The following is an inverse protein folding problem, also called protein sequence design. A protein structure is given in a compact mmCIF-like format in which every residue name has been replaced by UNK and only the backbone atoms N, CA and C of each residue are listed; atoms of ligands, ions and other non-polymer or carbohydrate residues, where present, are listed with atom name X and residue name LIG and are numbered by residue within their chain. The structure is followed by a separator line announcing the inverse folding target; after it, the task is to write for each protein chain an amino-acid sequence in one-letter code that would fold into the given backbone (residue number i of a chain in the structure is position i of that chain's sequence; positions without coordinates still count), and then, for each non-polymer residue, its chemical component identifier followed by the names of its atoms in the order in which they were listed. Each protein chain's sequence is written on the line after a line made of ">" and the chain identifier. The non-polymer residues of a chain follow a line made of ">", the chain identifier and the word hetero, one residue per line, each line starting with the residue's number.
data_IF_413140706456
#
_entry.id   IF_413140706456
#
_cell.length_a   1.000
_cell.length_b   1.000
_cell.length_c   1.000
_cell.angle_alpha   90.00
_cell.angle_beta   90.00
_cell.angle_gamma   90.00
#
_symmetry.space_group_name_H-M   'P 1'
#
loop_
_entity.id
_entity.type
_entity.pdbx_description
1 polymer ?
#
# COMPACT_ATOMS: atom_id res chain seq x y z
N UNK A 1 8.42 21.45 -18.76
CA UNK A 1 8.10 21.77 -17.08
C UNK A 1 7.02 22.06 -16.57
N UNK A 2 6.17 20.58 -15.69
CA UNK A 2 4.98 20.68 -15.26
C UNK A 2 5.50 21.87 -14.17
N UNK A 3 4.47 23.15 -14.26
CA UNK A 3 4.56 24.31 -12.71
C UNK A 3 3.42 23.60 -11.60
N UNK A 4 4.02 23.91 -10.92
CA UNK A 4 3.19 23.29 -9.65
C UNK A 4 1.90 24.11 -9.71
N UNK A 5 0.77 23.40 -9.61
CA UNK A 5 -1.38 23.71 -9.79
C UNK A 5 -1.25 24.74 -9.13
N UNK A 6 -2.23 25.79 -9.73
CA UNK A 6 -3.12 26.48 -9.12
C UNK A 6 -4.49 27.07 -9.41
N UNK A 7 -5.42 27.42 -8.80
CA UNK A 7 -6.22 28.10 -9.13
C UNK A 7 -6.26 29.65 -9.24
N UNK A 8 -7.39 30.32 -10.10
CA UNK A 8 -7.30 31.60 -9.86
C UNK A 8 -7.99 32.21 -8.58
N UNK A 9 -8.92 31.36 -8.08
CA UNK A 9 -9.78 31.53 -6.59
C UNK A 9 -9.40 30.59 -5.67
N UNK A 10 -8.37 30.64 -4.81
CA UNK A 10 -7.94 29.41 -4.28
C UNK A 10 -9.05 28.87 -2.97
N UNK A 11 -10.00 30.29 -2.91
CA UNK A 11 -11.24 29.99 -1.76
C UNK A 11 -12.02 29.05 -2.33
N UNK A 12 -12.58 28.94 -3.97
CA UNK A 12 -13.37 28.17 -4.28
C UNK A 12 -12.96 26.59 -4.26
N UNK A 13 -11.60 26.09 -4.15
CA UNK A 13 -11.39 25.10 -4.23
C UNK A 13 -12.23 24.08 -3.22
N UNK A 14 -12.48 24.64 -1.63
CA UNK A 14 -13.63 23.89 -0.96
C UNK A 14 -14.78 23.25 -1.58
N UNK A 15 -15.03 23.93 -1.87
CA UNK A 15 -16.66 23.58 -3.24
C UNK A 15 -16.09 22.84 -3.95
N UNK A 16 -15.30 22.87 -5.02
CA UNK A 16 -14.48 22.14 -5.99
C UNK A 16 -14.61 20.74 -5.13
N UNK A 17 -13.95 20.67 -3.98
CA UNK A 17 -13.42 19.41 -3.64
C UNK A 17 -15.13 18.28 -2.94
N UNK A 18 -15.92 19.64 -2.56
CA UNK A 18 -17.26 19.09 -1.95
C UNK A 18 -18.30 18.68 -3.23
N UNK A 19 -17.37 19.15 -4.46
CA UNK A 19 -18.71 18.91 -5.67
C UNK A 19 -18.62 17.72 -5.87
N UNK A 20 -17.07 16.95 -6.11
CA UNK A 20 -16.56 15.88 -6.00
C UNK A 20 -17.14 14.60 -5.38
N UNK A 21 -17.32 15.16 -4.02
CA UNK A 21 -17.92 13.93 -3.09
C UNK A 21 -19.37 14.05 -2.97
N UNK A 22 -20.10 14.94 -4.00
CA UNK A 22 -21.73 15.02 -3.23
C UNK A 22 -22.47 15.02 -5.21
N UNK A 23 -21.67 15.19 -6.22
CA UNK A 23 -22.55 15.82 -7.12
C UNK A 23 -22.57 14.72 -7.87
N UNK A 24 -23.43 14.39 -8.77
CA UNK A 24 -23.40 13.05 -9.69
C UNK A 24 -22.09 13.40 -10.87
N UNK A 25 -21.54 12.31 -10.62
CA UNK A 25 -20.19 11.99 -11.65
C UNK A 25 -21.01 12.55 -12.88
N UNK A 26 -20.65 13.92 -13.89
CA UNK A 26 -20.70 13.17 -15.47
C UNK A 26 -19.68 12.85 -16.39
N UNK A 27 -19.80 12.28 -16.98
CA UNK A 27 -18.69 10.96 -18.52
C UNK A 27 -17.33 12.30 -18.80
N UNK A 28 -18.20 13.51 -18.47
CA UNK A 28 -16.43 14.43 -18.36
C UNK A 28 -16.77 15.52 -17.18
N UNK A 29 -16.00 15.79 -16.68
CA UNK A 29 -15.46 16.99 -15.89
C UNK A 29 -15.38 18.44 -16.58
N UNK A 30 -16.18 19.42 -16.51
CA UNK A 30 -15.91 20.90 -17.76
C UNK A 30 -15.79 21.57 -16.32
N UNK A 31 -15.22 22.91 -16.66
CA UNK A 31 -15.55 24.04 -16.58
C UNK A 31 -17.18 24.41 -16.04
N UNK A 32 -18.15 24.18 -16.84
CA UNK A 32 -19.07 24.60 -16.65
C UNK A 32 -20.16 23.60 -15.87
N UNK A 33 -19.16 22.32 -15.58
CA UNK A 33 -19.94 20.78 -14.81
C UNK A 33 -19.63 21.64 -13.31
N UNK A 34 -18.58 22.60 -13.18
CA UNK A 34 -18.14 22.96 -11.59
C UNK A 34 -18.80 24.35 -11.36
N UNK A 35 -18.90 25.37 -12.19
CA UNK A 35 -20.05 26.01 -12.51
C UNK A 35 -21.33 25.55 -12.03
N UNK A 36 -21.89 25.06 -12.56
CA UNK A 36 -23.42 24.38 -12.36
C UNK A 36 -23.84 24.07 -11.16
N UNK A 37 -22.45 23.25 -10.19
CA UNK A 37 -22.19 22.85 -9.30
C UNK A 37 -21.75 23.76 -7.84
N UNK A 38 -22.01 25.25 -8.28
CA UNK A 38 -21.90 26.49 -7.26
C UNK A 38 -20.92 26.93 -7.53
N UNK A 39 -19.55 26.66 -8.07
CA UNK A 39 -18.16 27.35 -8.98
C UNK A 39 -18.91 28.89 -9.57
N UNK A 40 -18.48 30.25 -9.19
CA UNK A 40 -18.46 31.34 -9.90
C UNK A 40 -18.54 31.08 -11.33
N UNK A 41 -19.04 31.52 -12.07
CA UNK A 41 -18.87 32.13 -14.19
C UNK A 41 -17.17 32.53 -14.27
N UNK A 42 -16.39 31.84 -14.92
CA UNK A 42 -15.28 31.67 -15.54
C UNK A 42 -14.22 31.06 -14.48
N UNK A 43 -14.50 30.69 -13.45
CA UNK A 43 -13.44 29.83 -12.36
C UNK A 43 -13.01 28.30 -12.89
N UNK A 44 -14.40 27.48 -13.21
CA UNK A 44 -14.33 26.34 -13.86
C UNK A 44 -13.34 25.74 -14.76
N UNK A 45 -12.93 26.49 -15.61
CA UNK A 45 -11.78 25.86 -16.75
C UNK A 45 -10.50 26.35 -15.65
N UNK A 46 -9.99 26.68 -14.77
CA UNK A 46 -8.80 26.77 -13.73
C UNK A 46 -8.55 25.58 -12.78
N UNK A 47 -9.94 25.74 -12.22
CA UNK A 47 -10.36 24.47 -11.43
C UNK A 47 -10.36 23.18 -12.21
N UNK A 48 -10.50 23.02 -13.04
CA UNK A 48 -10.51 21.64 -13.91
C UNK A 48 -8.95 21.50 -14.34
N UNK A 49 -8.44 22.77 -14.39
CA UNK A 49 -6.72 22.65 -14.65
C UNK A 49 -6.39 21.99 -13.20
N UNK A 50 -6.60 22.41 -12.26
CA UNK A 50 -6.16 22.21 -10.64
C UNK A 50 -6.43 20.88 -10.64
N UNK A 51 -7.10 20.53 -10.60
CA UNK A 51 -8.28 19.04 -10.56
C UNK A 51 -7.32 17.57 -11.18
N UNK A 52 -7.41 18.15 -12.35
CA UNK A 52 -6.27 17.31 -13.58
C UNK A 52 -4.96 17.37 -13.31
N UNK A 53 -4.17 18.51 -12.51
CA UNK A 53 -2.50 18.18 -12.04
C UNK A 53 -2.63 17.75 -11.02
N UNK A 54 -3.54 17.63 -9.90
CA UNK A 54 -3.66 16.64 -8.80
C UNK A 54 -4.65 15.25 -9.22
N UNK A 55 -4.41 15.10 -10.68
CA UNK A 55 -4.85 13.79 -10.58
C UNK A 55 -6.39 12.98 -10.70
N UNK A 56 -7.30 14.49 -10.39
CA UNK A 56 -8.87 13.79 -10.23
C UNK A 56 -8.92 13.67 -11.78
N UNK A 57 -8.64 14.38 -12.72
CA UNK A 57 -9.34 14.56 -13.98
C UNK A 57 -8.16 14.10 -14.44
N UNK A 58 -8.56 13.25 -15.89
CA UNK A 58 -7.51 12.66 -16.59
C UNK A 58 -7.55 13.94 -17.92
N UNK A 59 -6.35 13.55 -18.84
CA UNK A 59 -6.16 14.03 -19.92
C UNK A 59 -7.89 14.45 -21.34
N UNK A 60 -8.65 13.75 -20.92
CA UNK A 60 -9.65 13.53 -21.53
C UNK A 60 -10.70 14.07 -20.95
N UNK A 61 -10.56 14.58 -19.58
CA UNK A 61 -11.55 15.40 -18.70
C UNK A 61 -12.77 14.32 -18.14
N UNK A 62 -12.03 13.26 -18.13
CA UNK A 62 -13.13 11.90 -17.75
C UNK A 62 -12.49 11.78 -15.90
N UNK A 63 -13.70 11.58 -15.21
CA UNK A 63 -13.00 11.16 -13.72
C UNK A 63 -12.19 10.00 -13.57
N UNK A 64 -10.80 10.08 -12.92
CA UNK A 64 -9.92 9.05 -12.24
C UNK A 64 -10.16 8.27 -11.59
N UNK A 65 -9.54 7.21 -11.40
CA UNK A 65 -10.24 6.53 -9.92
C UNK A 65 -9.59 7.21 -8.70
N UNK A 66 -8.40 8.02 -8.67
CA UNK A 66 -8.75 9.46 -7.25
C UNK A 66 -9.71 10.11 -6.91
N UNK A 67 -10.39 10.23 -8.66
CA UNK A 67 -12.12 10.98 -8.29
C UNK A 67 -13.08 10.09 -7.44
N UNK A 68 -13.00 8.57 -7.77
CA UNK A 68 -14.35 7.79 -7.41
C UNK A 68 -14.20 7.49 -5.48
N UNK A 69 -12.33 7.24 -5.14
CA UNK A 69 -12.15 6.64 -4.02
C UNK A 69 -11.95 8.04 -3.10
N UNK A 70 -11.96 8.90 -3.79
CA UNK A 70 -12.03 10.77 -2.79
C UNK A 70 -13.48 11.00 -2.65
N UNK A 71 -14.17 10.64 -3.58
CA UNK A 71 -15.98 10.65 -3.03
C UNK A 71 -16.42 9.09 -2.12
N UNK A 72 -15.87 8.24 -2.12
CA UNK A 72 -16.34 7.22 -1.32
C UNK A 72 -15.66 6.76 -0.13
N UNK A 73 -14.65 7.39 0.07
CA UNK A 73 -14.38 7.01 1.68
C UNK A 73 -14.14 7.78 2.76
N UNK A 74 -14.46 7.01 3.70
CA UNK A 74 -14.37 8.25 5.29
C UNK A 74 -12.83 8.71 5.60
N UNK A 75 -11.91 8.71 4.09
CA UNK A 75 -10.53 8.86 4.46
C UNK A 75 -10.05 9.65 3.30
N UNK A 76 -10.72 10.33 2.82
CA UNK A 76 -10.75 11.63 1.80
C UNK A 76 -9.68 12.48 1.58
N UNK A 77 -9.70 12.49 3.01
CA UNK A 77 -8.36 14.08 3.45
C UNK A 77 -7.14 13.68 3.49
N UNK A 78 -6.89 11.86 3.11
CA UNK A 78 -5.52 11.05 3.35
C UNK A 78 -5.07 11.46 1.58
N UNK A 79 -6.13 10.90 1.28
CA UNK A 79 -5.98 11.05 -0.28
C UNK A 79 -5.51 12.27 -0.77
N UNK A 80 -6.21 13.27 -0.34
CA UNK A 80 -5.58 14.71 -0.78
C UNK A 80 -4.13 14.42 -0.61
N UNK A 81 -3.45 14.51 1.17
CA UNK A 81 -2.29 14.85 1.14
C UNK A 81 -1.62 14.12 0.50
N UNK A 82 -2.01 12.41 -0.30
CA UNK A 82 -1.02 11.80 -1.57
C UNK A 82 -0.92 12.60 -2.67
N UNK A 83 -2.04 12.98 -3.00
CA UNK A 83 -2.32 13.70 -4.36
C UNK A 83 -1.08 15.11 -4.25
N UNK A 84 -1.48 15.94 -3.29
CA UNK A 84 -0.52 16.71 -2.93
C UNK A 84 1.19 16.99 -2.64
N UNK A 85 1.39 15.17 -2.10
CA UNK A 85 2.71 15.29 -2.25
C UNK A 85 3.37 14.92 -3.52
N UNK A 86 2.37 14.50 -4.52
CA UNK A 86 2.44 14.50 -6.10
C UNK A 86 2.87 15.55 -6.63
N UNK A 87 1.82 16.29 -6.82
CA UNK A 87 1.62 18.02 -7.55
C UNK A 87 2.34 19.23 -6.99
N UNK A 88 2.78 18.97 -5.78
CA UNK A 88 3.59 19.77 -5.11
C UNK A 88 4.86 19.21 -4.39
N UNK A 89 5.21 18.43 -5.20
CA UNK A 89 7.10 17.38 -5.18
C UNK A 89 8.13 18.17 -4.59
N UNK A 90 8.13 19.71 -5.19
CA UNK A 90 9.26 20.14 -4.80
C UNK A 90 9.06 20.74 -3.52
N UNK A 91 8.12 21.29 -3.05
CA UNK A 91 7.97 21.85 -1.61
C UNK A 91 7.48 20.43 -0.64
N UNK A 92 7.45 19.41 -0.76
CA UNK A 92 7.77 18.20 -0.19
C UNK A 92 9.39 17.90 -0.01
N UNK A 93 10.29 18.04 -1.22
CA UNK A 93 11.37 17.78 -0.94
C UNK A 93 12.45 18.85 -0.99
N UNK A 94 12.10 20.03 -0.77
CA UNK A 94 12.45 21.20 0.03
C UNK A 94 12.21 21.36 1.89
N UNK A 95 10.85 20.64 2.08
CA UNK A 95 10.48 20.62 3.25
C UNK A 95 9.96 19.64 4.13
N UNK A 96 10.42 19.31 5.61
CA UNK A 96 9.91 17.72 5.96
C UNK A 96 8.01 18.10 6.05
N UNK A 97 7.91 19.15 6.06
CA UNK A 97 6.46 19.55 7.22
C UNK A 97 5.99 20.95 6.06
N UNK A 98 5.80 21.18 4.86
CA UNK A 98 5.49 22.57 4.39
C UNK A 98 4.12 23.26 4.39
N UNK A 99 3.55 22.01 5.49
CA UNK A 99 1.96 22.93 5.91
C UNK A 99 1.94 23.63 6.69
N UNK A 100 3.47 23.58 7.67
CA UNK A 100 3.46 24.32 8.73
C UNK A 100 4.19 25.57 8.88
N UNK A 101 4.96 25.78 6.85
CA UNK A 101 5.94 26.51 6.52
C UNK A 101 5.41 27.85 5.98
N UNK A 102 5.94 29.27 6.77
CA UNK A 102 5.23 30.36 6.56
C UNK A 102 4.87 30.51 5.08
N UNK A 103 3.80 31.52 4.52
CA UNK A 103 3.89 31.11 3.19
C UNK A 103 4.82 32.58 2.01
N UNK A 104 5.31 33.33 2.99
CA UNK A 104 6.56 34.09 2.30
C UNK A 104 7.68 32.75 1.78
N UNK A 105 7.76 31.89 2.57
CA UNK A 105 9.38 31.12 2.48
C UNK A 105 9.10 29.78 1.51
N UNK A 106 7.40 29.77 1.10
CA UNK A 106 6.57 28.40 0.48
C UNK A 106 7.27 29.33 -1.17
N UNK A 107 6.61 30.70 -0.83
CA UNK A 107 6.64 31.46 -2.03
C UNK A 107 8.23 31.47 -2.89
N UNK A 108 9.22 31.76 -1.98
CA UNK A 108 10.41 31.41 -2.72
C UNK A 108 10.72 30.17 -3.42
N UNK A 109 10.51 29.29 -2.65
CA UNK A 109 10.88 27.80 -3.45
C UNK A 109 9.54 27.85 -5.04
N UNK A 110 8.68 27.72 -4.91
CA UNK A 110 7.55 28.17 -6.01
C UNK A 110 8.37 29.07 -6.99
N UNK A 111 8.66 30.35 -7.08
CA UNK A 111 9.13 30.93 -7.58
C UNK A 111 10.75 30.23 -8.18
N UNK A 112 11.81 29.85 -7.21
CA UNK A 112 12.80 28.99 -8.28
C UNK A 112 12.73 28.15 -9.06
N UNK A 113 11.40 27.39 -8.86
CA UNK A 113 11.77 25.79 -10.10
C UNK A 113 10.43 26.66 -10.26
N UNK A 114 9.65 26.87 -10.79
CA UNK A 114 8.65 27.53 -11.64
C UNK A 114 8.87 28.36 -12.75
N UNK A 115 9.75 29.73 -11.80
CA UNK A 115 9.80 30.85 -12.37
C UNK A 115 8.74 31.96 -12.48
N UNK A 116 7.47 31.63 -11.95
CA UNK A 116 6.53 32.41 -11.56
C UNK A 116 6.24 33.70 -11.49
N UNK A 117 5.57 34.53 -11.94
CA UNK A 117 5.00 35.86 -11.68
C UNK A 117 4.73 36.15 -9.94
N UNK A 118 4.58 37.04 -9.65
CA UNK A 118 4.47 37.18 -8.08
C UNK A 118 3.06 37.18 -7.91
N UNK A 119 2.29 37.39 -8.98
CA UNK A 119 0.89 37.25 -8.66
C UNK A 119 0.44 35.30 -8.86
N UNK A 120 0.92 34.92 -9.71
CA UNK A 120 0.77 33.24 -9.75
C UNK A 120 1.73 32.48 -8.69
N UNK A 121 2.55 32.97 -7.77
CA UNK A 121 3.11 32.26 -7.05
C UNK A 121 1.92 32.85 -5.79
N UNK A 122 1.85 33.80 -5.56
CA UNK A 122 0.46 33.73 -4.51
C UNK A 122 -0.46 33.09 -5.04
N UNK A 123 -0.95 32.75 -5.84
CA UNK A 123 -2.24 31.87 -6.36
C UNK A 123 -1.77 30.49 -5.85
N UNK A 124 -0.54 29.78 -6.18
CA UNK A 124 -0.06 29.02 -5.87
C UNK A 124 -0.35 28.32 -4.73
N UNK A 125 1.14 29.35 -3.81
CA UNK A 125 0.89 28.79 -2.50
C UNK A 125 -0.25 28.44 -1.57
N UNK A 126 -1.32 29.62 -2.43
CA UNK A 126 -2.51 29.95 -1.22
C UNK A 126 -3.46 28.62 -1.67
N UNK A 127 -3.48 28.58 -2.70
CA UNK A 127 -3.70 27.26 -3.70
C UNK A 127 -3.46 25.51 -2.53
N UNK A 128 -2.28 25.79 -2.21
CA UNK A 128 -1.52 24.88 -2.00
C UNK A 128 -1.68 24.63 -0.42
N UNK A 129 -2.06 25.67 0.15
CA UNK A 129 -2.42 26.00 1.91
C UNK A 129 -4.21 25.42 1.93
N UNK A 130 -4.85 26.24 1.02
CA UNK A 130 -6.02 25.50 1.05
C UNK A 130 -6.13 24.20 0.90
N UNK A 131 -5.35 23.85 0.56
CA UNK A 131 -5.83 21.96 0.16
C UNK A 131 -4.94 21.56 1.08
N UNK A 132 -3.90 22.09 2.09
CA UNK A 132 -3.42 21.61 3.31
C UNK A 132 -4.18 21.57 4.52
N UNK A 133 -5.42 22.61 4.52
CA UNK A 133 -5.85 22.67 5.61
C UNK A 133 -7.25 21.42 5.36
N UNK A 134 -6.99 20.98 4.51
CA UNK A 134 -8.09 19.82 4.16
C UNK A 134 -7.57 18.45 3.74
N UNK A 135 -6.46 18.21 4.06
CA UNK A 135 -5.27 16.83 3.94
C UNK A 135 -4.98 16.66 5.17
N UNK A 136 -5.19 15.02 5.55
CA UNK A 136 -4.57 15.09 6.87
C UNK A 136 -3.38 13.93 6.25
N UNK A 137 -2.26 14.49 6.91
CA UNK A 137 -0.59 14.18 7.11
C UNK A 137 -0.41 12.83 7.91
N UNK A 138 -1.37 12.97 8.82
CA UNK A 138 -0.48 11.77 10.25
C UNK A 138 -0.23 10.52 10.09
N UNK A 139 -0.36 9.79 8.51
CA UNK A 139 -0.05 8.79 8.27
C UNK A 139 0.49 8.60 6.99
N UNK A 140 1.90 8.34 6.70
CA UNK A 140 2.15 7.99 5.08
C UNK A 140 1.30 6.52 4.12
N UNK A 141 0.60 6.56 3.56
CA UNK A 141 0.14 5.15 3.05
C UNK A 141 0.82 5.10 2.14
N UNK A 142 1.44 3.62 2.07
CA UNK A 142 2.15 3.40 0.72
C UNK A 142 1.22 3.00 0.10
N UNK A 143 1.06 3.43 -1.27
CA UNK A 143 0.61 3.62 -2.22
C UNK A 143 -0.72 2.10 -2.34
N UNK A 144 -1.55 2.31 -2.77
CA UNK A 144 -2.33 0.94 -3.17
C UNK A 144 -1.55 0.39 -4.52
N UNK A 145 -1.43 -1.17 -4.05
CA UNK A 145 -1.53 -1.76 -5.46
C UNK A 145 -2.80 -1.29 -6.28
N UNK A 146 -2.78 -1.25 -7.52
CA UNK A 146 -3.95 -1.26 -8.34
C UNK A 146 -5.34 -2.27 -8.18
N UNK A 147 -6.17 -1.31 -7.32
CA UNK A 147 -7.23 -2.41 -7.49
C UNK A 147 -7.85 -3.71 -8.21
N UNK A 148 -6.90 -4.11 -9.57
CA UNK A 148 -7.33 -5.05 -10.55
C UNK A 148 -6.85 -6.25 -9.40
N UNK A 149 -5.34 -5.85 -8.47
CA UNK A 149 -4.39 -6.99 -7.71
C UNK A 149 -5.22 -7.80 -7.11
N UNK A 150 -5.90 -7.40 -6.17
CA UNK A 150 -6.67 -8.20 -4.65
C UNK A 150 -8.13 -8.38 -4.97
N UNK A 151 -8.55 -8.14 -5.81
CA UNK A 151 -10.59 -8.40 -6.36
C UNK A 151 -10.61 -10.11 -6.79
N UNK A 152 -9.03 -10.29 -7.19
CA UNK A 152 -9.25 -11.70 -7.66
C UNK A 152 -8.83 -13.43 -6.78
N UNK A 153 -8.59 -12.31 -5.67
CA UNK A 153 -7.94 -13.69 -5.02
C UNK A 153 -9.04 -14.52 -3.90
N UNK A 154 -9.89 -15.25 -4.47
CA UNK A 154 -10.69 -15.96 -3.46
C UNK A 154 -9.78 -16.81 -2.24
N UNK A 155 -10.56 -16.53 -1.32
CA UNK A 155 -9.87 -17.61 0.02
C UNK A 155 -10.88 -17.86 0.40
N UNK A 156 -10.65 -19.42 0.29
CA UNK A 156 -11.94 -20.01 1.19
C UNK A 156 -11.42 -20.97 2.21
N UNK A 157 -12.62 -21.36 3.16
CA UNK A 157 -12.44 -22.19 4.84
C UNK A 157 -11.79 -23.04 4.16
N UNK A 158 -11.58 -24.00 3.17
CA UNK A 158 -10.78 -25.02 3.09
C UNK A 158 -9.25 -24.37 3.08
N UNK A 159 -8.98 -23.30 2.33
CA UNK A 159 -7.57 -23.49 2.38
C UNK A 159 -7.07 -22.56 3.45
N UNK A 160 -7.96 -22.15 4.25
CA UNK A 160 -7.22 -21.64 5.74
C UNK A 160 -7.37 -23.05 6.51
N UNK A 161 -8.43 -24.15 6.39
CA UNK A 161 -7.86 -25.67 7.60
C UNK A 161 -6.37 -26.00 6.66
N UNK A 162 -6.71 -26.48 5.55
CA UNK A 162 -5.42 -26.83 4.43
C UNK A 162 -3.36 -25.88 5.34
N UNK A 163 -3.98 -24.83 5.17
CA UNK A 163 -2.65 -23.79 5.38
C UNK A 163 -2.63 -24.25 7.17
N UNK A 164 -3.45 -23.82 8.08
CA UNK A 164 -3.47 -24.09 9.56
C UNK A 164 -2.35 -25.66 9.50
N UNK A 165 -2.61 -26.87 8.81
CA UNK A 165 -2.95 -28.01 8.91
C UNK A 165 -1.43 -28.42 8.72
N UNK A 166 -1.11 -27.64 7.79
CA UNK A 166 0.16 -27.71 7.18
C UNK A 166 1.38 -27.31 8.05
N UNK A 167 0.90 -25.97 9.13
CA UNK A 167 1.81 -25.63 9.84
C UNK A 167 1.39 -26.15 11.12
N UNK A 168 1.01 -26.78 11.62
CA UNK A 168 0.63 -27.75 12.60
C UNK A 168 1.42 -28.57 12.19
N UNK A 169 1.89 -29.51 11.42
CA UNK A 169 2.77 -30.43 10.95
C UNK A 169 4.03 -29.76 11.14
N UNK A 170 4.55 -28.40 10.55
CA UNK A 170 6.18 -28.31 11.05
C UNK A 170 6.11 -27.87 12.30
N UNK A 171 5.16 -27.64 13.15
CA UNK A 171 5.73 -27.56 14.26
C UNK A 171 5.97 -28.74 15.04
N UNK A 172 4.85 -29.47 14.65
CA UNK A 172 4.84 -30.44 15.40
C UNK A 172 6.19 -31.55 15.32
N UNK A 173 6.71 -31.34 13.78
CA UNK A 173 8.03 -31.82 13.72
C UNK A 173 9.27 -31.52 14.27
N UNK A 174 8.84 -29.91 14.48
CA UNK A 174 9.78 -29.47 14.91
C UNK A 174 10.10 -29.11 16.43
N UNK A 175 9.17 -29.52 17.13
CA UNK A 175 8.68 -30.05 18.26
C UNK A 175 9.42 -31.65 18.88
N UNK A 176 9.32 -32.56 17.83
CA UNK A 176 9.95 -33.83 17.88
C UNK A 176 11.32 -33.54 17.87
N UNK A 177 11.89 -32.54 16.89
CA UNK A 177 13.34 -32.58 16.52
C UNK A 177 13.59 -31.84 18.30
N UNK A 178 13.30 -30.85 18.77
CA UNK A 178 13.74 -30.14 20.13
C UNK A 178 13.55 -31.23 21.22
N UNK A 179 12.49 -32.73 21.10
CA UNK A 179 12.43 -33.32 21.96
C UNK A 179 13.91 -34.43 22.35
N UNK A 180 14.35 -34.47 20.90
CA UNK A 180 15.75 -35.58 20.38
C UNK A 180 17.19 -34.43 20.58
N UNK A 181 16.65 -33.59 20.80
CA UNK A 181 18.08 -32.50 21.12
C UNK A 181 18.61 -32.10 19.87
N UNK A 182 17.89 -32.17 18.36
CA UNK A 182 17.90 -31.68 17.33
C UNK A 182 17.34 -30.45 16.76
N UNK A 183 17.90 -29.48 17.36
CA UNK A 183 17.49 -27.82 17.96
C UNK A 183 17.63 -27.22 16.36
N UNK A 184 18.92 -27.46 15.15
CA UNK A 184 18.77 -26.83 14.21
C UNK A 184 17.77 -27.69 13.39
N UNK A 185 17.42 -28.73 12.89
CA UNK A 185 16.58 -29.01 11.98
C UNK A 185 15.05 -28.42 12.68
N UNK A 186 14.63 -28.10 13.94
CA UNK A 186 13.47 -27.45 14.39
C UNK A 186 13.15 -26.36 13.34
N UNK A 187 14.04 -25.32 13.79
CA UNK A 187 14.12 -24.33 12.94
C UNK A 187 13.43 -24.12 11.76
N UNK A 188 14.31 -25.48 11.09
CA UNK A 188 14.00 -25.77 9.78
C UNK A 188 12.61 -26.10 9.41
N UNK A 189 12.05 -27.19 10.38
CA UNK A 189 10.74 -27.80 10.19
C UNK A 189 9.90 -26.70 10.45
N UNK A 190 9.83 -25.72 11.62
CA UNK A 190 8.92 -24.76 11.69
C UNK A 190 8.85 -23.96 10.79
N UNK A 191 9.93 -23.24 9.86
CA UNK A 191 9.86 -22.56 8.99
C UNK A 191 9.38 -23.28 7.66
N UNK A 192 9.82 -24.15 7.67
CA UNK A 192 8.69 -25.17 6.66
C UNK A 192 7.38 -25.26 6.84
N UNK A 193 6.71 -25.46 8.00
CA UNK A 193 5.55 -24.95 8.38
C UNK A 193 5.21 -23.89 7.79
N UNK A 194 5.59 -22.49 8.34
CA UNK A 194 5.10 -21.33 8.15
C UNK A 194 4.71 -21.15 5.94
N UNK A 195 6.22 -21.47 5.42
CA UNK A 195 6.29 -21.55 4.27
C UNK A 195 5.38 -22.06 3.28
N UNK A 196 5.00 -23.37 3.84
CA UNK A 196 3.48 -24.23 3.39
C UNK A 196 2.19 -23.93 3.50
N UNK A 197 2.37 -23.03 4.75
CA UNK A 197 1.17 -22.35 5.34
C UNK A 197 0.96 -20.95 4.39
N UNK A 198 2.02 -20.39 4.33
CA UNK A 198 1.87 -19.14 2.82
C UNK A 198 1.99 -19.43 1.24
N UNK A 199 2.45 -20.52 0.99
CA UNK A 199 2.46 -21.54 -0.56
C UNK A 199 0.49 -21.55 -0.72
N UNK A 200 0.23 -22.11 0.61
CA UNK A 200 -1.20 -22.39 0.16
C UNK A 200 -1.91 -21.44 -0.26
N UNK A 201 -1.50 -20.30 0.61
CA UNK A 201 -2.56 -18.99 0.13
C UNK A 201 -2.32 -18.57 -1.03
N UNK A 202 -1.37 -18.73 -1.62
CA UNK A 202 -0.38 -17.70 -2.55
C UNK A 202 -1.08 -18.32 -3.86
N UNK A 203 -1.53 -20.18 -3.54
CA UNK A 203 -2.31 -21.26 -4.63
C UNK A 203 -3.49 -20.75 -4.32
N UNK A 204 -4.39 -20.59 -3.67
CA UNK A 204 -5.87 -20.30 -3.22
C UNK A 204 -6.32 -19.12 -4.88
N UNK A 205 -7.57 -19.74 -5.21
CA UNK A 205 -7.92 -18.97 -6.08
C UNK A 205 -6.84 -19.08 -7.26
N UNK A 206 -6.93 -20.96 -7.47
CA UNK A 206 -5.71 -20.79 -9.07
C UNK A 206 -4.79 -20.45 -9.01
N UNK A 207 -4.01 -19.85 -7.93
CA UNK A 207 -2.57 -18.88 -8.18
C UNK A 207 -2.77 -18.24 -8.27
N UNK A 208 -4.21 -17.32 -7.97
CA UNK A 208 -4.51 -15.66 -8.14
C UNK A 208 -3.44 -14.83 -7.67
N UNK A 209 -3.20 -15.19 -6.11
CA UNK A 209 -2.41 -14.27 -5.52
C UNK A 209 -1.08 -14.30 -6.34
N UNK A 210 -0.59 -15.24 -6.03
CA UNK A 210 0.67 -14.99 -7.08
C UNK A 210 0.91 -14.73 -8.33
N UNK A 211 0.08 -14.94 -9.08
CA UNK A 211 -0.13 -14.30 -10.17
C UNK A 211 -0.14 -12.71 -10.38
N UNK A 212 -1.04 -12.03 -9.30
CA UNK A 212 -0.85 -10.76 -9.17
C UNK A 212 -0.25 -10.11 -9.09
N UNK A 213 0.99 -10.95 -7.95
CA UNK A 213 2.24 -10.20 -7.90
C UNK A 213 3.49 -10.23 -8.92
N UNK A 214 3.79 -12.09 -9.60
CA UNK A 214 4.29 -12.06 -10.52
C UNK A 214 3.74 -12.26 -12.14
N UNK A 215 3.09 -11.86 -12.46
CA UNK A 215 1.82 -12.00 -13.88
C UNK A 215 3.11 -12.81 -14.83
N UNK A 216 3.91 -12.66 -14.89
CA UNK A 216 5.05 -13.63 -15.86
C UNK A 216 4.65 -15.15 -15.70
N UNK A 217 4.94 -15.43 -14.07
CA UNK A 217 4.78 -16.88 -13.84
C UNK A 217 3.50 -18.00 -13.94
N UNK A 218 3.98 -18.73 -15.13
CA UNK A 218 3.20 -19.77 -15.20
C UNK A 218 3.21 -21.30 -14.36
N UNK A 219 2.76 -20.64 -13.10
CA UNK A 219 2.47 -21.97 -11.99
C UNK A 219 1.17 -22.47 -12.38
N UNK A 220 1.40 -23.90 -11.99
CA UNK A 220 0.12 -24.58 -12.29
C UNK A 220 0.40 -25.71 -10.64
N UNK A 221 1.34 -25.67 -10.33
CA UNK A 221 1.39 -26.69 -8.51
C UNK A 221 2.26 -26.23 -7.63
N UNK A 222 1.68 -26.28 -6.26
CA UNK A 222 2.61 -25.82 -5.28
C UNK A 222 3.75 -26.01 -5.26
N UNK A 223 4.34 -27.13 -5.91
CA UNK A 223 5.63 -27.21 -5.89
C UNK A 223 6.44 -26.53 -7.21
N UNK A 224 5.60 -26.30 -7.95
CA UNK A 224 6.41 -25.43 -8.93
C UNK A 224 6.39 -24.00 -8.34
N UNK A 225 5.05 -23.71 -7.33
CA UNK A 225 5.61 -22.21 -6.90
C UNK A 225 6.46 -22.21 -6.04
N UNK A 226 6.86 -23.37 -5.32
CA UNK A 226 7.72 -23.55 -4.30
C UNK A 226 9.82 -22.99 -4.75
N UNK A 227 9.49 -23.80 -5.92
CA UNK A 227 10.62 -23.59 -6.78
C UNK A 227 10.91 -22.45 -7.20
N UNK A 228 10.32 -21.75 -7.50
CA UNK A 228 10.41 -20.57 -8.13
C UNK A 228 10.21 -19.39 -6.81
N UNK A 229 9.97 -19.65 -5.68
CA UNK A 229 9.27 -18.78 -4.42
C UNK A 229 10.54 -19.06 -3.72
N UNK A 230 11.94 -18.85 -3.52
CA UNK A 230 12.88 -18.97 -2.54
C UNK A 230 12.74 -17.87 -1.25
N UNK A 231 13.34 -18.22 0.08
CA UNK A 231 12.60 -17.29 1.04
C UNK A 231 12.77 -16.13 0.55
N UNK A 232 13.44 -15.54 0.39
CA UNK A 232 13.28 -13.76 0.38
C UNK A 232 12.36 -13.42 -0.51
N UNK A 233 12.16 -14.55 -1.63
CA UNK A 233 11.32 -14.07 -3.20
C UNK A 233 10.01 -14.11 -2.03
N UNK A 234 10.14 -15.37 -0.89
CA UNK A 234 8.36 -15.72 -0.55
C UNK A 234 7.87 -14.22 0.20
N UNK A 235 8.99 -13.68 1.10
CA UNK A 235 8.79 -12.56 1.71
C UNK A 235 7.81 -11.05 0.93
N UNK A 236 9.04 -11.26 -0.01
CA UNK A 236 9.15 -10.21 -0.58
C UNK A 236 7.28 -9.85 -1.75
N UNK A 237 6.96 -11.25 -2.16
CA UNK A 237 5.63 -11.11 -3.05
C UNK A 237 4.49 -11.41 -1.79
N UNK A 238 4.80 -11.83 -0.42
CA UNK A 238 3.94 -11.57 0.87
C UNK A 238 3.65 -9.87 1.19
N UNK A 239 4.84 -9.40 1.07
CA UNK A 239 4.56 -7.50 1.01
C UNK A 239 3.73 -7.13 -0.20
N UNK A 240 4.68 -7.48 -1.13
CA UNK A 240 3.62 -7.16 -2.60
C UNK A 240 2.26 -7.39 -2.12
N UNK A 241 1.85 -8.08 -1.27
CA UNK A 241 0.43 -8.68 -1.43
C UNK A 241 -0.32 -7.84 -0.25
N UNK A 242 0.39 -6.72 0.53
CA UNK A 242 0.30 -6.47 1.80
C UNK A 242 -0.31 -7.34 3.00
N UNK A 243 0.53 -8.72 2.42
CA UNK A 243 0.18 -9.76 3.58
C UNK A 243 1.35 -9.51 4.95
N UNK A 244 1.96 -8.53 4.42
CA UNK A 244 2.77 -8.42 6.01
C UNK A 244 3.32 -6.97 5.60
N UNK A 245 3.06 -6.45 6.98
CA UNK A 245 3.63 -5.01 7.51
C UNK A 245 3.61 -4.85 8.91
N UNK A 246 4.26 -3.75 9.22
CA UNK A 246 4.71 -3.75 10.48
C UNK A 246 5.48 -4.12 10.98
N UNK A 247 5.37 -4.47 11.94
CA UNK A 247 6.31 -5.50 12.78
C UNK A 247 6.69 -6.61 12.18
N UNK A 248 5.76 -7.40 11.47
CA UNK A 248 5.70 -8.70 11.21
C UNK A 248 6.45 -8.72 9.50
N UNK A 249 6.55 -7.48 9.26
CA UNK A 249 7.29 -7.19 7.78
C UNK A 249 9.12 -7.16 7.99
N UNK A 250 9.37 -6.40 9.74
CA UNK A 250 10.43 -6.50 10.18
C UNK A 250 11.14 -7.43 10.63
N UNK A 251 10.26 -8.61 11.46
CA UNK A 251 10.35 -10.24 11.96
C UNK A 251 10.96 -11.06 10.96
N UNK A 252 10.06 -11.36 9.76
CA UNK A 252 9.77 -12.16 8.90
C UNK A 252 11.95 -12.30 8.41
N UNK A 253 12.53 -11.43 7.96
CA UNK A 253 13.57 -11.60 7.38
C UNK A 253 14.85 -11.71 8.63
N UNK A 254 14.61 -11.78 9.68
CA UNK A 254 14.85 -12.46 10.61
C UNK A 254 14.97 -13.65 11.32
N UNK A 255 13.69 -14.20 11.38
CA UNK A 255 13.15 -15.82 11.04
C UNK A 255 13.68 -16.43 9.92
N UNK A 256 13.89 -15.81 8.83
CA UNK A 256 14.57 -16.33 7.81
C UNK A 256 15.67 -16.68 7.40
N UNK A 257 16.44 -15.86 8.33
CA UNK A 257 18.39 -15.57 8.56
C UNK A 257 18.64 -16.41 9.56
N UNK A 258 17.71 -16.76 10.48
CA UNK A 258 18.08 -17.47 11.40
C UNK A 258 17.70 -19.19 11.24
N UNK A 259 16.64 -19.36 10.47
CA UNK A 259 16.36 -20.75 9.50
C UNK A 259 17.49 -21.27 8.92
N UNK A 260 18.72 -20.18 7.86
CA UNK A 260 19.38 -20.27 6.86
C UNK A 260 20.75 -20.45 7.77
N UNK A 261 20.74 -19.77 8.89
CA UNK A 261 22.05 -20.42 9.78
C UNK A 261 21.83 -22.01 10.36
N UNK A 262 20.93 -22.22 10.62
CA UNK A 262 20.17 -23.37 11.22
C UNK A 262 20.43 -24.75 9.76
N UNK A 263 20.14 -24.24 8.10
CA UNK A 263 20.03 -24.92 7.37
C UNK A 263 21.44 -25.34 6.45
N UNK A 264 22.60 -24.42 6.57
CA UNK A 264 23.86 -23.95 6.19
C UNK A 264 24.63 -24.25 7.19
N UNK A 265 26.15 -24.41 6.84
CA UNK A 265 27.42 -25.46 7.48
C UNK A 265 27.86 -23.42 8.37
N UNK A 266 27.23 -23.36 9.03
CA UNK A 266 27.61 -22.35 10.01
C UNK A 266 27.94 -22.98 11.69
N UNK A 267 28.53 -21.80 12.68
CA UNK A 267 28.43 -22.00 14.21
C UNK A 267 27.47 -22.27 14.86
N UNK A 268 26.19 -21.52 14.24
CA UNK A 268 25.28 -21.25 15.11
C UNK A 268 24.79 -22.81 15.71
N UNK A 269 24.35 -23.27 16.78
CA UNK A 269 24.06 -23.53 17.84
C UNK A 269 22.90 -23.53 18.87
N UNK A 270 21.74 -23.06 18.38
CA UNK A 270 20.47 -23.00 19.46
C UNK A 270 20.32 -24.11 20.50
N UNK A 271 19.98 -23.31 21.83
CA UNK A 271 19.25 -24.28 22.82
C UNK A 271 18.23 -24.44 22.36
N UNK A 272 17.73 -25.86 23.30
CA UNK A 272 16.12 -25.90 23.11
C UNK A 272 15.49 -24.65 23.62
N UNK A 273 15.53 -23.85 24.40
CA UNK A 273 14.62 -22.68 24.81
C UNK A 273 14.63 -21.61 23.76
N UNK A 274 15.91 -21.60 22.73
CA UNK A 274 16.10 -20.52 21.74
C UNK A 274 15.51 -21.20 20.62
N UNK A 275 15.18 -22.28 20.53
CA UNK A 275 14.24 -23.30 19.81
C UNK A 275 12.65 -22.78 20.03
N UNK A 276 12.50 -22.89 21.11
CA UNK A 276 10.95 -22.98 21.78
C UNK A 276 10.96 -21.49 21.29
N UNK A 277 11.87 -20.82 21.39
CA UNK A 277 11.13 -19.10 21.67
C UNK A 277 10.97 -19.04 19.46
N UNK A 278 12.07 -19.58 19.11
CA UNK A 278 12.11 -19.80 17.86
C UNK A 278 10.46 -19.86 17.13
N UNK A 279 10.11 -21.17 17.38
CA UNK A 279 8.69 -21.71 17.39
C UNK A 279 7.46 -20.58 17.24
N UNK A 280 7.46 -20.45 18.81
CA UNK A 280 6.49 -18.66 19.23
C UNK A 280 6.39 -17.88 18.12
N UNK A 281 7.58 -17.70 18.01
CA UNK A 281 7.78 -16.57 16.59
C UNK A 281 7.49 -16.41 15.74
N UNK A 282 7.57 -18.24 14.92
CA UNK A 282 6.89 -18.39 13.58
C UNK A 282 5.63 -18.72 13.89
N UNK A 283 5.06 -19.19 14.73
CA UNK A 283 3.53 -19.41 14.92
C UNK A 283 3.05 -18.37 15.25
N UNK A 284 3.43 -16.94 15.71
CA UNK A 284 2.80 -15.61 15.69
C UNK A 284 2.77 -15.27 14.40
N UNK A 285 3.93 -15.05 13.45
CA UNK A 285 4.12 -15.02 12.38
C UNK A 285 3.07 -15.70 11.53
N UNK A 286 2.90 -16.76 11.70
CA UNK A 286 2.18 -17.48 11.09
C UNK A 286 0.58 -16.72 11.17
N UNK A 287 -0.25 -16.36 12.32
CA UNK A 287 -1.57 -16.22 12.65
C UNK A 287 -1.78 -14.95 12.44
N UNK A 288 -0.81 -13.70 12.21
CA UNK A 288 -1.07 -12.74 12.09
C UNK A 288 -1.05 -12.93 9.96
N UNK A 289 -0.42 -13.58 9.59
CA UNK A 289 -0.57 -13.93 8.07
C UNK A 289 -1.73 -14.68 7.95
N UNK A 290 -2.48 -15.45 8.66
CA UNK A 290 -3.93 -16.00 8.29
C UNK A 290 -5.39 -14.70 9.21
N UNK A 291 -4.41 -13.69 9.58
CA UNK A 291 -5.79 -12.85 10.09
C UNK A 291 -5.25 -11.77 8.86
N UNK A 292 -4.66 -11.50 8.16
CA UNK A 292 -4.39 -10.61 7.60
C UNK A 292 -4.84 -10.49 6.40
N UNK A 293 -4.36 -12.04 5.51
CA UNK A 293 -5.28 -13.04 4.67
C UNK A 293 -6.57 -13.18 4.64
N UNK A 294 -6.99 -13.48 5.84
CA UNK A 294 -9.03 -13.32 6.20
C UNK A 294 -9.45 -11.93 5.55
N UNK A 295 -9.14 -10.73 6.39
CA UNK A 295 -9.30 -9.71 6.10
C UNK A 295 -9.30 -9.38 4.43
N UNK A 296 -7.97 -9.48 3.77
CA UNK A 296 -8.12 -8.64 2.42
C UNK A 296 -8.13 -9.82 1.18
N UNK A 297 -8.65 -10.80 1.93
CA UNK A 297 -9.28 -12.36 1.45
C UNK A 297 -10.54 -12.49 1.29
N UNK A 298 -11.36 -12.08 1.80
CA UNK A 298 -12.91 -12.68 2.21
C UNK A 298 -13.55 -13.91 1.09
N UNK A 299 -13.66 -14.77 2.42
CA UNK A 299 -14.62 -16.15 1.63
C UNK A 299 -15.88 -15.58 0.69
N UNK A 300 -16.22 -15.97 -0.38
CA UNK A 300 -16.99 -15.77 -1.11
C UNK A 300 -18.61 -16.68 0.01
N UNK A 301 -19.23 -16.15 0.05
CA UNK A 301 -21.09 -16.91 0.70
C UNK A 301 -20.98 -17.67 -0.01
#
# INVERSE_FOLDING_TARGET
>A
MTGMPHTTVPASIPLALRTIRKASTPHRITGHHLEANGLATGEGPHMVGLLRAMGFVDAAGAPTRLWNEYRQTDGSERLLAEALRAAYAPLFEAFKTPETVPPRTLGTVVRDVTGYSQHHVDQTVESFRVLCARADFTRRRVADPPAATISAVRFTIQSRISGLARLAEGLQEARSCIDHGLCRPAYVSAWNGYVALALTFLAAGDFAAARAVRPSWKVTSIEELSMKTPGAELLRMLADLGLTEGDLADQLPLLLQSRNDCAHPTSFRPTATEADDFLLDVHQAAMELVDRASRLFPSAA
#
